data_IF_564591851458
#
_entry.id   IF_564591851458
#
_cell.length_a   1.000
_cell.length_b   1.000
_cell.length_c   1.000
_cell.angle_alpha   90.00
_cell.angle_beta   90.00
_cell.angle_gamma   90.00
#
_symmetry.space_group_name_H-M   'P 1'
#
loop_
_entity.id
_entity.type
_entity.pdbx_description
1 polymer ?
#
# COMPACT_ATOMS: atom_id res chain seq x y z
N UNK A 1 -14.21 2.58 24.03
CA UNK A 1 -14.24 1.54 22.51
C UNK A 1 -14.30 2.79 21.51
N UNK A 2 -13.58 2.92 20.96
CA UNK A 2 -13.15 3.90 19.31
C UNK A 2 -13.96 3.49 18.18
N UNK A 3 -14.13 1.94 17.99
CA UNK A 3 -14.90 1.09 17.47
C UNK A 3 -16.81 0.31 17.31
N UNK A 4 -17.03 1.14 17.83
CA UNK A 4 -18.78 0.25 18.58
C UNK A 4 -19.47 -0.41 17.40
N UNK A 5 -18.57 -0.42 16.28
CA UNK A 5 -19.75 -1.21 15.40
C UNK A 5 -19.13 -2.54 14.98
N UNK A 6 -17.63 -2.96 15.97
CA UNK A 6 -16.91 -4.16 15.45
C UNK A 6 -16.76 -4.42 16.77
N UNK A 7 -16.30 -5.89 16.39
CA UNK A 7 -15.79 -6.99 17.24
C UNK A 7 -14.58 -7.24 17.12
N UNK A 8 -13.88 -6.85 18.18
CA UNK A 8 -12.33 -6.44 17.98
C UNK A 8 -11.43 -8.02 18.55
N UNK A 9 -12.43 -9.06 19.11
CA UNK A 9 -12.25 -10.07 19.48
C UNK A 9 -11.93 -9.71 20.74
N UNK A 10 -10.93 -10.88 21.71
CA UNK A 10 -10.39 -10.78 23.50
C UNK A 10 -8.89 -9.61 23.75
N UNK A 11 -8.35 -10.10 22.59
CA UNK A 11 -6.96 -9.72 21.92
C UNK A 11 -6.65 -9.43 20.74
N UNK A 12 -5.56 -9.33 20.35
CA UNK A 12 -5.05 -9.07 19.11
C UNK A 12 -4.59 -10.55 18.61
N UNK A 13 -5.17 -10.64 17.26
CA UNK A 13 -5.28 -11.93 16.66
C UNK A 13 -5.72 -13.24 17.31
N UNK A 14 -7.14 -13.18 18.46
CA UNK A 14 -7.63 -13.89 19.05
C UNK A 14 -8.58 -14.58 18.06
N UNK A 15 -8.80 -14.48 16.96
CA UNK A 15 -9.40 -15.26 16.08
C UNK A 15 -8.86 -16.11 15.07
N UNK A 16 -8.53 -17.11 14.63
CA UNK A 16 -7.46 -18.05 13.75
C UNK A 16 -7.69 -17.72 12.26
N UNK A 17 -8.26 -17.29 12.04
CA UNK A 17 -8.37 -16.39 10.64
C UNK A 17 -7.74 -15.07 10.71
N UNK A 18 -7.70 -14.16 11.28
CA UNK A 18 -6.96 -13.21 11.73
C UNK A 18 -5.62 -13.38 12.30
N UNK A 19 -5.00 -14.30 13.13
CA UNK A 19 -4.02 -15.09 13.05
C UNK A 19 -3.46 -15.64 12.11
N UNK A 20 -3.89 -16.62 11.23
CA UNK A 20 -3.44 -17.03 9.65
C UNK A 20 -3.08 -16.24 9.27
N UNK A 21 -3.72 -14.92 9.09
CA UNK A 21 -3.18 -13.39 8.34
C UNK A 21 -2.21 -13.17 8.23
N UNK A 22 -2.25 -12.88 9.81
CA UNK A 22 -0.81 -11.78 10.62
C UNK A 22 0.47 -13.11 10.45
N UNK A 23 0.51 -14.56 10.28
CA UNK A 23 1.49 -15.40 10.17
C UNK A 23 2.08 -15.08 8.73
N UNK A 24 0.50 -15.16 7.76
CA UNK A 24 1.23 -15.05 6.78
C UNK A 24 1.94 -13.93 5.53
N UNK A 25 1.23 -12.74 6.33
CA UNK A 25 1.95 -11.92 5.81
C UNK A 25 3.21 -11.37 6.56
N UNK A 26 3.76 -11.72 7.42
CA UNK A 26 4.89 -11.58 8.50
C UNK A 26 6.02 -12.87 8.08
N UNK A 27 5.27 -13.68 7.47
CA UNK A 27 6.36 -15.14 7.23
C UNK A 27 6.63 -15.22 5.70
N UNK A 28 5.25 -15.08 5.06
CA UNK A 28 5.69 -15.67 3.62
C UNK A 28 5.64 -14.59 2.28
N UNK A 29 4.87 -13.38 2.90
CA UNK A 29 5.21 -12.06 2.33
C UNK A 29 5.70 -10.54 2.89
N UNK A 30 6.77 -10.75 3.51
CA UNK A 30 7.31 -9.68 3.97
C UNK A 30 7.68 -8.42 3.88
N UNK A 31 7.53 -8.84 2.56
CA UNK A 31 8.29 -7.42 1.64
C UNK A 31 7.34 -6.94 0.65
N UNK A 32 5.72 -7.10 0.82
CA UNK A 32 4.70 -6.97 -0.53
C UNK A 32 5.00 -5.92 -0.38
N UNK A 33 4.51 -5.22 -1.92
CA UNK A 33 4.42 -4.09 -2.47
C UNK A 33 3.14 -3.35 -2.48
N UNK A 34 1.96 -4.36 -2.35
CA UNK A 34 0.65 -3.92 -2.48
C UNK A 34 -0.27 -4.96 -1.55
N UNK A 35 -1.25 -4.90 -0.72
CA UNK A 35 -2.06 -5.23 0.12
C UNK A 35 -3.46 -5.12 -0.25
N UNK A 36 -4.30 -5.67 -1.11
CA UNK A 36 -5.71 -5.26 -1.28
C UNK A 36 -6.56 -6.53 -0.59
N UNK A 37 -7.33 -5.98 0.00
CA UNK A 37 -8.46 -6.71 0.79
C UNK A 37 -9.52 -6.77 -0.25
N UNK A 38 -10.19 -7.77 -0.44
CA UNK A 38 -11.70 -7.93 -1.35
C UNK A 38 -12.99 -7.80 -0.36
N UNK A 39 -13.69 -7.19 -0.44
CA UNK A 39 -15.22 -6.85 0.45
C UNK A 39 -16.38 -6.93 -0.44
N UNK A 40 -17.42 -7.05 0.17
CA UNK A 40 -18.62 -6.58 -0.88
C UNK A 40 -19.54 -5.61 0.68
N UNK A 41 -20.42 -5.10 -0.15
CA UNK A 41 -21.63 -4.20 0.68
C UNK A 41 -21.83 -2.53 0.36
N UNK A 42 -20.31 -1.91 -0.32
CA UNK A 42 -20.79 -0.38 -1.21
C UNK A 42 -20.18 -0.77 -2.15
N UNK A 43 -20.30 0.29 -2.97
CA UNK A 43 -18.88 0.57 -4.41
C UNK A 43 -18.58 1.65 -3.58
N UNK A 44 -16.86 0.92 -3.05
CA UNK A 44 -15.79 2.18 -2.69
C UNK A 44 -14.78 1.65 -2.24
N UNK A 45 -13.68 1.83 -2.59
CA UNK A 45 -11.70 1.42 -2.28
C UNK A 45 -11.44 2.42 -0.53
N UNK A 46 -11.56 1.60 0.15
CA UNK A 46 -11.02 2.11 1.42
C UNK A 46 -9.29 2.11 1.63
N UNK A 47 -8.75 3.46 1.63
CA UNK A 47 -7.28 3.32 2.56
C UNK A 47 -7.11 4.05 3.86
N UNK A 48 -6.09 3.59 5.33
CA UNK A 48 -6.04 3.35 5.76
C UNK A 48 -6.18 4.78 5.91
N UNK A 49 -6.80 5.37 7.58
CA UNK A 49 -6.77 4.37 8.41
C UNK A 49 -8.41 4.15 9.01
N UNK A 50 -8.64 2.80 9.62
CA UNK A 50 -10.05 2.53 9.93
C UNK A 50 -10.31 3.21 10.99
N UNK A 51 -9.61 2.76 12.29
CA UNK A 51 -9.47 3.33 13.75
C UNK A 51 -9.56 4.73 13.98
N UNK A 52 -9.11 5.74 13.11
CA UNK A 52 -8.57 7.37 13.34
C UNK A 52 -9.35 7.44 11.85
N UNK A 53 -9.93 8.77 12.45
CA UNK A 53 -10.24 9.77 11.18
C UNK A 53 -9.17 10.74 10.80
N UNK A 54 -7.83 10.95 11.19
CA UNK A 54 -6.78 11.34 10.70
C UNK A 54 -5.96 10.36 9.44
N UNK A 55 -5.65 10.95 8.58
CA UNK A 55 -4.75 10.77 7.33
C UNK A 55 -3.60 9.83 7.53
N UNK A 56 -3.25 8.87 7.14
CA UNK A 56 -2.13 7.68 6.90
C UNK A 56 -0.82 8.99 7.05
N UNK A 57 0.28 8.94 7.20
CA UNK A 57 1.60 9.32 6.63
C UNK A 57 1.57 9.50 5.29
N UNK A 58 1.34 8.52 4.90
CA UNK A 58 1.97 8.69 3.38
C UNK A 58 0.57 9.23 2.49
N UNK A 59 -0.26 9.85 2.89
CA UNK A 59 -1.88 10.03 2.46
C UNK A 59 -1.35 10.98 0.93
N UNK A 60 -0.54 11.44 0.55
CA UNK A 60 -0.41 12.06 -0.78
C UNK A 60 -0.16 10.52 -1.57
N UNK A 61 0.18 9.57 -1.55
CA UNK A 61 0.60 8.38 -2.01
C UNK A 61 -0.90 7.99 -2.68
N UNK A 62 -2.36 7.65 -1.55
CA UNK A 62 -3.32 7.28 -1.47
C UNK A 62 -4.13 8.18 -2.73
N UNK A 63 -4.00 9.33 -2.06
CA UNK A 63 -4.58 10.44 -3.02
C UNK A 63 -4.23 10.69 -3.88
N UNK A 64 -2.64 10.44 -4.85
CA UNK A 64 -2.31 9.85 -6.31
C UNK A 64 -3.02 8.68 -6.97
N UNK A 65 -2.86 8.06 -6.28
CA UNK A 65 -3.63 7.00 -6.62
C UNK A 65 -5.27 6.88 -6.97
N UNK A 66 -5.83 7.33 -6.20
CA UNK A 66 -7.38 7.83 -6.16
C UNK A 66 -7.54 8.76 -7.83
N UNK A 67 -6.63 9.75 -7.53
CA UNK A 67 -6.39 10.71 -8.86
C UNK A 67 -6.31 10.47 -10.15
N UNK A 68 -5.59 9.40 -10.23
CA UNK A 68 -5.08 8.52 -11.40
C UNK A 68 -6.31 7.51 -11.59
N UNK A 69 -7.04 7.21 -10.61
CA UNK A 69 -8.04 6.01 -10.52
C UNK A 69 -8.83 7.22 -11.23
N UNK A 70 -9.74 7.88 -10.52
CA UNK A 70 -11.01 8.54 -10.82
C UNK A 70 -10.64 9.40 -12.29
N UNK A 71 -9.63 9.59 -12.57
CA UNK A 71 -9.22 10.35 -14.04
C UNK A 71 -8.96 9.36 -15.03
N UNK A 72 -8.89 8.24 -14.85
CA UNK A 72 -8.97 7.99 -16.32
C UNK A 72 -9.57 6.43 -16.24
N UNK A 73 -9.87 5.67 -15.08
CA UNK A 73 -10.49 4.38 -15.19
C UNK A 73 -11.83 4.32 -14.29
N UNK A 74 -12.04 4.62 -13.29
CA UNK A 74 -13.26 4.52 -12.71
C UNK A 74 -13.51 5.42 -11.93
N UNK A 75 -15.22 6.23 -11.94
CA UNK A 75 -15.47 6.87 -10.65
C UNK A 75 -15.72 6.43 -9.22
N UNK A 76 -14.81 5.05 -8.94
CA UNK A 76 -14.98 4.37 -7.88
C UNK A 76 -14.53 5.46 -6.54
N UNK A 77 -15.71 5.45 -4.92
CA UNK A 77 -15.25 6.83 -4.17
C UNK A 77 -13.70 6.06 -3.83
N UNK A 78 -12.62 6.68 -3.33
CA UNK A 78 -11.60 6.62 -3.18
C UNK A 78 -11.06 6.98 -1.52
N UNK A 79 -11.42 6.53 -0.49
CA UNK A 79 -11.91 7.51 0.93
C UNK A 79 -10.97 6.26 2.19
N UNK A 80 -10.28 7.41 3.12
CA UNK A 80 -10.19 7.48 4.16
C UNK A 80 -11.22 6.04 4.60
N UNK A 81 -11.06 5.05 5.58
CA UNK A 81 -12.06 4.38 5.63
C UNK A 81 -12.82 4.90 6.86
N UNK A 82 -12.64 5.54 7.62
CA UNK A 82 -12.92 6.40 8.92
C UNK A 82 -13.92 6.66 8.81
N UNK A 83 -13.88 7.09 7.72
CA UNK A 83 -14.33 9.09 7.28
C UNK A 83 -15.26 8.34 6.08
N UNK A 84 -14.75 7.79 4.91
CA UNK A 84 -15.71 6.86 4.27
C UNK A 84 -16.59 5.94 4.19
N UNK A 85 -16.74 5.48 5.40
CA UNK A 85 -17.43 4.56 5.60
C UNK A 85 -17.83 4.50 6.98
N UNK A 86 -17.31 4.03 8.39
CA UNK A 86 -17.43 4.06 9.70
C UNK A 86 -16.28 3.94 10.42
N UNK A 87 -16.12 4.02 11.72
CA UNK A 87 -14.62 3.91 12.23
C UNK A 87 -14.91 2.10 12.73
N UNK A 88 -13.69 2.00 11.96
CA UNK A 88 -13.70 0.16 12.29
C UNK A 88 -12.21 -0.05 12.76
N UNK A 89 -11.79 -1.30 13.55
CA UNK A 89 -11.12 -1.81 14.18
C UNK A 89 -10.16 -3.00 14.01
N UNK A 90 -9.35 -3.42 14.24
CA UNK A 90 -8.71 -4.71 14.10
C UNK A 90 -8.77 -5.29 12.25
N UNK A 91 -8.29 -4.65 11.38
CA UNK A 91 -8.73 -4.80 10.03
C UNK A 91 -7.52 -5.11 9.83
N UNK A 92 -7.00 -5.91 8.63
CA UNK A 92 -6.17 -6.34 7.93
C UNK A 92 -5.17 -5.39 6.98
N UNK A 93 -6.15 -4.23 6.72
CA UNK A 93 -5.59 -3.01 6.14
C UNK A 93 -5.12 -2.10 6.87
N UNK A 94 -5.32 -2.25 7.80
CA UNK A 94 -4.53 -1.04 9.55
C UNK A 94 -3.72 -2.00 9.49
N UNK A 95 -3.34 -2.69 9.62
CA UNK A 95 -2.39 -3.83 9.91
C UNK A 95 -0.84 -4.43 9.06
N UNK A 96 -1.70 -4.23 8.13
CA UNK A 96 -0.54 -4.39 6.99
C UNK A 96 -0.14 -2.93 6.37
N UNK A 97 -0.34 -1.97 6.94
CA UNK A 97 -0.02 -0.47 6.65
C UNK A 97 0.70 -0.21 7.56
N UNK A 98 -0.08 0.00 9.00
CA UNK A 98 0.83 0.31 10.43
C UNK A 98 1.98 -0.66 10.68
N UNK A 99 1.61 -1.74 11.04
CA UNK A 99 2.66 -3.18 10.81
C UNK A 99 3.52 -3.08 9.90
N UNK A 100 3.48 -3.60 8.79
CA UNK A 100 4.19 -4.26 8.02
C UNK A 100 4.88 -3.23 6.56
N UNK A 101 4.23 -1.72 7.10
CA UNK A 101 4.54 -0.97 5.40
C UNK A 101 3.95 -0.95 4.36
N UNK A 102 2.87 -1.68 4.09
CA UNK A 102 2.56 -2.27 2.96
C UNK A 102 1.61 -0.74 2.72
N UNK A 103 1.18 0.26 1.54
CA UNK A 103 -0.02 0.35 0.73
C UNK A 103 -0.79 -0.59 0.80
N UNK A 104 -1.86 -0.19 1.28
CA UNK A 104 -2.79 -1.08 1.87
C UNK A 104 -4.13 -0.26 0.94
N UNK A 105 -5.58 -1.50 0.84
CA UNK A 105 -6.70 -1.40 0.18
C UNK A 105 -7.86 -2.04 1.05
N UNK A 106 -8.91 -1.42 1.37
CA UNK A 106 -9.93 -2.47 1.16
C UNK A 106 -10.72 -1.85 -0.43
N UNK A 107 -10.89 -2.90 -0.86
CA UNK A 107 -11.86 -3.14 -1.84
C UNK A 107 -13.52 -3.44 -1.93
N UNK A 108 -14.18 -2.32 -1.40
CA UNK A 108 -15.33 -3.11 -1.32
C UNK A 108 -16.37 -3.20 -2.79
N UNK A 109 -16.51 -4.32 -2.68
CA UNK A 109 -17.22 -4.45 -4.71
C UNK A 109 -19.12 -3.84 -4.47
N UNK A 110 -19.70 -4.04 -5.43
CA UNK A 110 -21.12 -3.48 -5.10
C UNK A 110 -21.89 -4.10 -3.89
N UNK A 111 -23.09 -3.54 -3.60
CA UNK A 111 -24.18 -3.61 -3.04
C UNK A 111 -25.11 -4.82 -3.84
N UNK A 112 -24.75 -4.55 -4.77
CA UNK A 112 -26.05 -5.28 -5.07
C UNK A 112 -25.71 -6.97 -5.90
N UNK A 113 -24.45 -7.29 -5.63
CA UNK A 113 -24.41 -8.18 -5.27
C UNK A 113 -24.90 -9.72 -4.74
N UNK A 114 -25.72 -9.07 -3.35
CA UNK A 114 -27.04 -9.89 -2.48
C UNK A 114 -28.29 -9.69 -3.53
N UNK A 115 -28.13 -9.30 -4.46
CA UNK A 115 -29.54 -9.05 -5.16
C UNK A 115 -29.15 -9.68 -6.59
N UNK A 116 -28.98 -10.80 -6.90
CA UNK A 116 -29.37 -11.10 -8.34
C UNK A 116 -29.29 -9.97 -9.06
N UNK A 117 -28.39 -9.49 -9.78
CA UNK A 117 -28.45 -8.86 -11.06
C UNK A 117 -28.67 -9.10 -12.12
N UNK A 118 -28.40 -8.79 -13.26
CA UNK A 118 -28.16 -9.23 -14.48
C UNK A 118 -27.04 -9.72 -14.66
N UNK A 119 -26.70 -10.74 -15.63
CA UNK A 119 -25.48 -11.19 -16.04
C UNK A 119 -24.57 -9.76 -16.45
N UNK A 120 -25.68 -8.78 -17.57
CA UNK A 120 -24.70 -7.56 -17.71
C UNK A 120 -24.24 -6.90 -17.24
N UNK A 121 -24.91 -6.83 -16.21
CA UNK A 121 -24.69 -5.82 -14.99
C UNK A 121 -23.68 -6.25 -13.94
N UNK A 122 -23.01 -7.63 -14.00
CA UNK A 122 -22.23 -8.12 -13.32
C UNK A 122 -20.95 -8.21 -13.86
N UNK A 123 -21.01 -8.13 -15.43
CA UNK A 123 -20.12 -8.23 -16.64
C UNK A 123 -19.50 -6.91 -16.53
N UNK A 124 -20.44 -5.64 -16.71
CA UNK A 124 -20.06 -4.42 -16.57
C UNK A 124 -18.81 -3.65 -15.50
N UNK A 125 -19.40 -4.15 -14.23
CA UNK A 125 -18.93 -4.04 -12.71
C UNK A 125 -17.54 -4.79 -13.00
N UNK A 126 -17.90 -6.34 -12.98
CA UNK A 126 -16.39 -7.30 -12.97
C UNK A 126 -14.96 -6.38 -13.68
N UNK A 127 -15.61 -6.17 -15.16
CA UNK A 127 -14.83 -5.05 -15.77
C UNK A 127 -14.17 -4.07 -15.70
N UNK A 128 -14.99 -3.36 -14.63
CA UNK A 128 -14.52 -2.05 -14.29
C UNK A 128 -13.44 -2.61 -12.64
N UNK A 129 -14.13 -3.34 -12.27
CA UNK A 129 -12.81 -4.02 -10.97
C UNK A 129 -11.39 -4.45 -11.16
N UNK A 130 -11.88 -5.14 -12.35
CA UNK A 130 -10.58 -5.59 -13.15
C UNK A 130 -9.83 -4.48 -13.70
N UNK A 131 -10.48 -3.44 -14.36
CA UNK A 131 -9.59 -2.54 -14.73
C UNK A 131 -8.74 -1.34 -13.55
N UNK A 132 -9.47 -1.51 -12.86
CA UNK A 132 -8.96 -0.93 -11.32
C UNK A 132 -7.87 -1.71 -10.95
N UNK A 133 -8.21 -2.66 -10.42
CA UNK A 133 -6.98 -4.11 -10.23
C UNK A 133 -5.85 -4.13 -11.02
N UNK A 134 -5.99 -3.83 -12.50
CA UNK A 134 -4.68 -4.05 -13.34
C UNK A 134 -4.12 -3.13 -13.25
N UNK A 135 -4.54 -1.37 -13.29
CA UNK A 135 -3.98 -0.51 -12.85
C UNK A 135 -3.00 -0.50 -11.58
N UNK A 136 -3.40 -1.00 -10.49
CA UNK A 136 -3.15 -1.03 -9.13
C UNK A 136 -1.66 -2.23 -9.23
N UNK A 137 -1.89 -3.39 -9.96
CA UNK A 137 -0.17 -4.28 -10.55
C UNK A 137 0.52 -3.43 -11.37
N UNK A 138 -0.30 -2.99 -12.33
CA UNK A 138 0.94 -2.64 -13.07
C UNK A 138 1.65 -1.17 -12.87
N UNK A 139 0.77 -0.61 -11.71
CA UNK A 139 1.60 0.64 -10.74
C UNK A 139 2.73 -0.03 -9.55
N UNK A 140 2.58 -1.22 -9.23
CA UNK A 140 3.04 -1.24 -7.85
C UNK A 140 4.24 -0.75 -7.32
N UNK A 141 5.31 -0.85 -8.42
CA UNK A 141 6.64 -0.72 -8.66
C UNK A 141 6.81 0.85 -8.07
N UNK A 142 5.90 1.63 -8.02
CA UNK A 142 5.89 3.24 -7.82
C UNK A 142 5.61 3.22 -6.46
N UNK A 143 4.47 2.30 -5.78
CA UNK A 143 4.25 2.54 -4.62
C UNK A 143 5.06 3.11 -3.14
N UNK A 144 5.69 2.37 -3.08
CA UNK A 144 6.98 2.14 -2.32
C UNK A 144 8.02 2.86 -2.43
N UNK A 145 9.52 3.26 -1.79
CA UNK A 145 10.31 3.89 -2.13
C UNK A 145 11.13 2.83 -3.41
N UNK A 146 11.65 3.78 -4.44
CA UNK A 146 12.83 2.67 -5.45
C UNK A 146 13.87 3.43 -5.71
N UNK A 147 15.11 2.90 -5.08
CA UNK A 147 16.08 3.82 -4.87
C UNK A 147 17.05 3.13 -6.03
N UNK A 148 17.16 4.39 -7.10
CA UNK A 148 18.05 4.04 -8.22
C UNK A 148 19.87 4.76 -8.11
N UNK A 149 20.09 4.15 -8.41
CA UNK A 149 21.85 4.95 -8.51
C UNK A 149 21.79 5.56 -9.93
N UNK A 150 22.02 6.73 -9.97
CA UNK A 150 21.84 7.92 -11.02
C UNK A 150 23.02 8.17 -11.43
N UNK A 151 24.44 8.14 -10.67
CA UNK A 151 25.77 8.51 -11.12
C UNK A 151 26.61 7.55 -9.98
N UNK A 152 28.12 6.98 -11.06
CA UNK A 152 28.35 6.74 -9.89
C UNK A 152 30.52 7.42 -10.22
N UNK A 153 31.02 7.99 -8.92
CA UNK A 153 31.88 8.04 -9.79
C UNK A 153 33.20 8.07 -8.88
N UNK A 154 34.48 7.81 -9.31
CA UNK A 154 35.46 7.22 -8.84
C UNK A 154 36.56 8.65 -9.13
N UNK A 155 37.08 9.25 -7.84
CA UNK A 155 37.97 9.97 -8.11
C UNK A 155 38.72 10.16 -7.55
N UNK A 156 40.02 10.41 -7.25
CA UNK A 156 41.36 10.34 -5.96
C UNK A 156 41.08 9.43 -5.05
N UNK A 157 41.18 8.14 -5.09
CA UNK A 157 40.58 6.93 -4.04
C UNK A 157 39.26 7.10 -3.21
N UNK A 158 38.53 8.05 -3.51
CA UNK A 158 36.82 8.40 -3.26
C UNK A 158 35.73 8.09 -4.36
N UNK A 159 34.38 7.26 -3.75
CA UNK A 159 33.85 6.83 -4.15
C UNK A 159 32.23 7.63 -4.02
N UNK A 160 31.82 8.14 -5.61
CA UNK A 160 30.74 9.69 -4.67
C UNK A 160 29.46 8.64 -5.81
N UNK A 161 28.36 8.70 -4.94
CA UNK A 161 27.35 7.96 -5.51
C UNK A 161 26.19 8.74 -5.38
N UNK A 162 25.23 9.24 -6.55
CA UNK A 162 23.79 9.74 -7.09
C UNK A 162 22.99 8.89 -6.34
N UNK A 163 22.38 9.38 -5.59
CA UNK A 163 21.12 7.78 -5.33
C UNK A 163 19.81 8.79 -5.79
N UNK A 164 18.71 8.18 -6.58
CA UNK A 164 17.54 8.82 -6.23
C UNK A 164 16.55 8.04 -6.01
N UNK A 165 15.36 8.45 -5.59
CA UNK A 165 13.87 7.85 -5.35
C UNK A 165 13.03 7.91 -6.63
N UNK A 166 12.85 6.96 -6.83
CA UNK A 166 11.53 6.82 -8.27
C UNK A 166 10.19 6.52 -7.68
N UNK A 167 10.61 6.33 -6.73
CA UNK A 167 8.88 5.41 -6.05
C UNK A 167 8.23 6.68 -5.57
N UNK A 168 6.95 6.21 -5.06
CA UNK A 168 6.02 7.55 -4.12
C UNK A 168 6.18 7.45 -2.52
N UNK A 169 6.86 6.71 -2.11
CA UNK A 169 7.28 6.93 -0.61
C UNK A 169 8.71 7.70 -0.72
N UNK A 170 8.54 8.03 0.30
CA UNK A 170 9.97 8.34 0.92
C UNK A 170 10.66 7.57 1.91
N UNK A 171 12.13 6.98 1.77
CA UNK A 171 12.35 6.14 3.06
C UNK A 171 13.49 7.02 3.89
N UNK A 172 13.57 6.38 5.33
CA UNK A 172 14.43 6.91 6.14
C UNK A 172 15.71 5.73 6.01
N UNK A 173 16.06 4.86 5.91
CA UNK A 173 16.40 3.89 6.51
C UNK A 173 17.22 2.70 4.82
N UNK A 174 17.53 4.00 4.17
CA UNK A 174 18.48 3.49 3.22
C UNK A 174 19.65 3.09 3.64
N UNK A 175 20.48 1.99 2.80
CA UNK A 175 21.93 2.10 3.43
C UNK A 175 22.79 1.66 1.86
N UNK A 176 24.25 2.20 1.73
CA UNK A 176 24.63 1.98 0.79
C UNK A 176 25.76 0.82 1.54
N UNK A 177 25.67 -0.53 0.39
CA UNK A 177 26.92 -1.41 0.60
C UNK A 177 27.59 -1.92 -0.32
N UNK A 178 28.94 -1.47 -0.42
CA UNK A 178 30.34 -1.94 -1.52
C UNK A 178 30.74 -3.40 -1.27
N UNK A 179 31.03 -4.03 -2.02
CA UNK A 179 31.01 -5.59 -2.36
C UNK A 179 32.34 -5.41 -3.10
N UNK A 180 33.34 -6.63 -2.89
CA UNK A 180 34.18 -6.75 -3.67
C UNK A 180 33.50 -7.80 -4.65
N UNK A 181 34.33 -8.11 -6.00
CA UNK A 181 34.31 -9.11 -6.54
C UNK A 181 33.65 -10.70 -6.10
N UNK A 182 34.46 -11.13 -5.09
CA UNK A 182 33.87 -12.73 -4.69
C UNK A 182 32.47 -12.40 -3.50
N UNK A 183 31.97 -11.09 -3.60
CA UNK A 183 30.84 -10.67 -3.04
C UNK A 183 30.82 -10.71 -1.56
N UNK A 184 32.25 -10.23 -0.63
CA UNK A 184 32.27 -10.02 0.53
C UNK A 184 32.28 -8.25 0.54
N UNK A 185 31.35 -7.90 1.99
CA UNK A 185 31.03 -6.85 2.00
C UNK A 185 32.11 -5.90 2.66
N UNK A 186 32.35 -5.64 2.14
CA UNK A 186 34.05 -4.07 2.34
C UNK A 186 33.53 -3.05 2.90
N UNK A 187 32.48 -2.27 2.59
CA UNK A 187 32.09 -1.50 3.38
C UNK A 187 30.48 -1.30 3.57
N UNK A 188 29.75 -0.22 4.43
CA UNK A 188 28.47 0.10 4.26
C UNK A 188 28.11 1.72 4.99
N UNK A 189 27.30 2.34 4.12
CA UNK A 189 27.40 3.63 5.17
C UNK A 189 26.31 3.37 6.26
N UNK A 190 26.39 4.52 7.35
CA UNK A 190 25.04 4.65 7.84
C UNK A 190 23.79 4.60 7.53
N UNK A 191 22.26 4.65 7.81
CA UNK A 191 21.10 4.62 7.61
C UNK A 191 21.29 6.71 6.88
N UNK A 192 20.26 6.27 5.58
CA UNK A 192 20.13 7.95 5.02
C UNK A 192 18.96 8.05 4.36
N UNK A 193 18.27 8.72 4.80
CA UNK A 193 16.45 9.29 3.89
C UNK A 193 17.17 9.45 2.91
N UNK A 194 16.11 9.24 1.45
CA UNK A 194 16.05 9.68 0.58
C UNK A 194 14.30 9.59 0.08
N UNK A 195 13.98 11.04 0.15
CA UNK A 195 12.91 11.38 -0.20
C UNK A 195 12.48 10.86 -1.52
N UNK A 196 10.71 10.59 -1.43
CA UNK A 196 10.04 10.57 -2.82
C UNK A 196 10.56 12.14 -3.64
N UNK A 197 10.88 11.45 -5.19
CA UNK A 197 10.65 12.91 -5.90
C UNK A 197 8.92 13.24 -5.96
N UNK A 198 9.08 14.46 -6.10
CA UNK A 198 8.22 15.21 -6.36
C UNK A 198 7.46 15.06 -7.44
N UNK A 199 6.18 13.83 -8.09
CA UNK A 199 6.09 14.26 -9.18
C UNK A 199 4.79 15.21 -8.95
N UNK A 200 5.34 15.96 -9.16
CA UNK A 200 3.89 17.71 -9.51
C UNK A 200 4.38 17.51 -11.28
N UNK A 201 3.05 16.84 -11.56
CA UNK A 201 2.67 17.48 -12.94
C UNK A 201 2.01 18.69 -12.82
#
# INVERSE_FOLDING_TARGET
>A
NTCPTTQPGSSAFSESETLANSIYMNEVVPDADLYVTMHTGVWIMLYPWGKWPEQPSDWELFHYIRDEINGNISDIPIRNANQGLYPNCGTSRDYGYGVMGYPTFTFETDDEQFLLGTIESLSDRLSEELDVMRYLIQNVWYWRARLVFEKIEITNNQVSVEVSNLGHSSTANATLNYYNYDGELLWNSENFGVNATNHSK
#
